data_IF_901020066129
#
_entry.id   IF_901020066129
#
_cell.length_a   1.000
_cell.length_b   1.000
_cell.length_c   1.000
_cell.angle_alpha   90.00
_cell.angle_beta   90.00
_cell.angle_gamma   90.00
#
_symmetry.space_group_name_H-M   'P 1'
#
loop_
_entity.id
_entity.type
_entity.pdbx_description
1 polymer ?
#
# COMPACT_ATOMS: atom_id res chain seq x y z
N UNK A 1 -60.07 -10.07 -19.96
CA UNK A 1 -59.63 -11.33 -19.33
C UNK A 1 -57.70 -10.74 -19.00
N UNK A 2 -58.04 -10.03 -17.57
CA UNK A 2 -56.84 -10.80 -16.27
C UNK A 2 -55.07 -11.24 -17.42
N UNK A 3 -54.28 -9.93 -17.33
CA UNK A 3 -53.28 -10.25 -16.22
C UNK A 3 -51.97 -9.26 -15.78
N UNK A 4 -52.10 -8.51 -15.28
CA UNK A 4 -50.40 -8.54 -13.68
C UNK A 4 -49.24 -7.69 -14.32
N UNK A 5 -49.44 -6.42 -13.15
CA UNK A 5 -48.52 -5.62 -13.14
C UNK A 5 -46.87 -6.49 -12.88
N UNK A 6 -46.16 -5.99 -13.00
CA UNK A 6 -44.60 -6.00 -12.62
C UNK A 6 -43.74 -4.48 -12.49
N UNK A 7 -44.40 -3.83 -11.38
CA UNK A 7 -43.70 -2.85 -11.66
C UNK A 7 -41.68 -3.25 -11.32
N UNK A 8 -40.95 -2.23 -11.86
CA UNK A 8 -39.31 -2.31 -11.33
C UNK A 8 -39.46 -0.62 -11.71
N UNK A 9 -39.44 0.16 -10.64
CA UNK A 9 -38.98 1.55 -10.42
C UNK A 9 -37.52 1.41 -10.13
N UNK A 10 -36.93 2.40 -11.70
CA UNK A 10 -35.77 3.40 -10.69
C UNK A 10 -34.94 3.17 -9.98
N UNK A 11 -33.66 2.54 -10.36
CA UNK A 11 -32.08 3.11 -10.02
C UNK A 11 -31.39 3.07 -11.16
N UNK A 12 -31.06 3.84 -11.47
CA UNK A 12 -29.92 4.08 -12.77
C UNK A 12 -29.67 4.84 -13.66
N UNK A 13 -29.88 6.55 -13.22
CA UNK A 13 -30.03 7.58 -14.08
C UNK A 13 -29.66 9.05 -13.60
N UNK A 14 -28.57 9.03 -12.48
CA UNK A 14 -28.45 10.54 -12.39
C UNK A 14 -26.71 10.20 -12.45
N UNK A 15 -26.07 11.14 -13.34
CA UNK A 15 -26.33 12.41 -14.27
C UNK A 15 -25.09 13.70 -14.59
N UNK A 16 -24.43 12.64 -15.25
CA UNK A 16 -23.15 13.41 -16.13
C UNK A 16 -23.84 14.79 -16.75
N UNK A 17 -24.37 15.80 -15.80
CA UNK A 17 -24.36 17.53 -16.23
C UNK A 17 -22.81 17.76 -16.37
N UNK A 18 -22.50 17.37 -17.90
CA UNK A 18 -21.02 17.78 -18.41
C UNK A 18 -22.37 19.38 -18.90
N UNK A 19 -21.21 20.34 -18.49
CA UNK A 19 -21.22 21.46 -18.39
C UNK A 19 -19.94 22.16 -19.75
N UNK A 20 -20.90 21.89 -20.63
CA UNK A 20 -19.92 22.65 -21.52
C UNK A 20 -19.69 24.18 -21.37
N UNK A 21 -18.88 24.14 -20.99
CA UNK A 21 -18.14 25.86 -21.41
C UNK A 21 -17.64 26.45 -21.64
N UNK A 22 -17.63 26.77 -23.29
CA UNK A 22 -16.68 27.29 -23.72
C UNK A 22 -15.56 28.27 -23.18
N UNK A 23 -14.17 27.83 -23.17
CA UNK A 23 -13.50 28.54 -22.56
C UNK A 23 -12.87 29.12 -23.53
N UNK A 24 -13.44 30.79 -23.46
CA UNK A 24 -12.86 31.89 -24.35
C UNK A 24 -11.38 32.21 -23.73
N UNK A 25 -10.14 31.39 -24.28
CA UNK A 25 -8.88 32.14 -23.67
C UNK A 25 -8.66 33.41 -23.97
N UNK A 26 -8.02 34.01 -23.27
CA UNK A 26 -8.12 35.49 -23.09
C UNK A 26 -6.13 35.81 -23.50
N UNK A 27 -6.16 36.31 -24.66
CA UNK A 27 -4.28 36.13 -25.02
C UNK A 27 -3.85 36.96 -24.13
N UNK A 28 -2.86 36.31 -23.24
CA UNK A 28 -2.47 36.93 -22.52
C UNK A 28 -0.93 37.58 -23.07
N UNK A 29 -0.88 38.76 -23.24
CA UNK A 29 0.38 39.62 -23.56
C UNK A 29 1.12 39.26 -22.69
N UNK A 30 2.57 39.47 -23.53
CA UNK A 30 3.99 39.57 -22.45
C UNK A 30 4.16 40.81 -21.85
N UNK A 31 3.98 40.56 -20.28
CA UNK A 31 5.10 41.69 -19.85
C UNK A 31 5.86 41.21 -18.87
N UNK A 32 7.23 41.40 -19.30
CA UNK A 32 8.33 40.66 -18.49
C UNK A 32 8.18 41.57 -17.19
N UNK A 33 8.28 40.42 -16.21
CA UNK A 33 8.76 40.71 -15.08
C UNK A 33 9.40 39.25 -14.29
N UNK A 34 10.93 39.20 -14.50
CA UNK A 34 11.96 38.34 -13.70
C UNK A 34 11.61 37.89 -12.53
N UNK A 35 11.06 36.97 -12.02
CA UNK A 35 11.32 36.08 -11.10
C UNK A 35 12.46 35.02 -11.04
N UNK A 36 13.79 35.47 -10.31
CA UNK A 36 15.01 34.59 -10.25
C UNK A 36 14.45 33.57 -9.77
N UNK A 37 13.82 31.96 -10.25
CA UNK A 37 14.04 30.48 -9.65
C UNK A 37 15.16 30.15 -9.62
N UNK A 38 15.82 29.86 -7.94
CA UNK A 38 16.41 29.30 -7.19
C UNK A 38 16.00 27.65 -7.14
N UNK A 39 16.63 27.03 -8.06
CA UNK A 39 16.02 25.72 -8.01
C UNK A 39 16.98 24.60 -7.09
N UNK A 40 15.95 24.74 -5.98
CA UNK A 40 17.12 23.48 -4.77
C UNK A 40 16.45 22.16 -5.76
N UNK A 41 17.47 21.27 -6.18
CA UNK A 41 16.98 19.69 -5.76
C UNK A 41 17.20 18.67 -4.90
N UNK A 42 16.00 18.11 -4.80
CA UNK A 42 15.24 17.73 -3.55
C UNK A 42 14.75 16.34 -4.61
N UNK A 43 15.32 15.00 -4.70
CA UNK A 43 14.14 14.08 -5.72
C UNK A 43 13.14 13.85 -4.76
N UNK A 44 11.66 14.31 -5.42
CA UNK A 44 10.26 13.88 -4.35
C UNK A 44 9.49 15.17 -3.99
N UNK A 45 10.11 16.42 -4.82
CA UNK A 45 9.05 17.36 -4.56
C UNK A 45 8.92 18.49 -5.89
N UNK A 46 7.48 17.84 -7.02
CA UNK A 46 7.23 18.49 -7.92
C UNK A 46 6.48 19.43 -7.68
N UNK A 47 6.23 20.40 -7.21
CA UNK A 47 4.65 21.26 -6.89
C UNK A 47 5.18 22.40 -5.70
N UNK A 48 5.24 23.39 -6.07
CA UNK A 48 4.77 24.29 -4.91
C UNK A 48 3.69 24.09 -3.69
N UNK A 49 4.74 23.93 -2.65
CA UNK A 49 3.50 23.64 -1.21
C UNK A 49 2.53 24.82 -2.00
N UNK A 50 1.66 24.96 -2.79
CA UNK A 50 0.51 25.36 -3.31
C UNK A 50 -0.83 24.90 -1.91
N UNK A 51 -1.09 25.97 -1.41
CA UNK A 51 -2.18 26.36 -0.24
C UNK A 51 -3.24 26.91 -0.72
N UNK A 52 -4.89 26.60 -0.38
CA UNK A 52 -5.48 27.55 -0.63
C UNK A 52 -6.05 27.73 0.92
N UNK A 53 -6.46 28.45 1.03
CA UNK A 53 -7.73 29.24 2.71
C UNK A 53 -8.69 29.57 2.13
N UNK A 54 -10.22 29.49 2.09
CA UNK A 54 -11.74 29.46 1.99
C UNK A 54 -12.04 28.90 3.47
N UNK A 55 -12.81 30.13 3.86
CA UNK A 55 -13.92 30.03 5.21
C UNK A 55 -13.25 29.67 6.27
N UNK A 56 -11.58 29.53 6.74
CA UNK A 56 -10.90 29.26 7.38
C UNK A 56 -10.62 27.82 7.85
N UNK A 57 -10.71 26.93 6.37
CA UNK A 57 -10.17 25.95 6.06
C UNK A 57 -9.03 26.03 5.12
N UNK A 58 -8.00 25.38 5.79
CA UNK A 58 -6.45 25.27 4.82
C UNK A 58 -6.41 24.28 3.99
N UNK A 59 -6.03 24.12 2.72
CA UNK A 59 -6.00 23.13 1.48
C UNK A 59 -4.83 23.03 1.62
N UNK A 60 -3.71 22.07 1.18
CA UNK A 60 -2.01 22.14 1.40
C UNK A 60 -2.40 20.67 0.31
N UNK A 61 -1.47 21.29 -0.86
CA UNK A 61 -0.76 19.68 -1.62
C UNK A 61 0.38 19.56 -1.23
N UNK A 62 0.64 18.47 -0.62
CA UNK A 62 1.69 17.72 0.37
C UNK A 62 2.86 17.24 -0.88
N UNK A 63 2.39 16.73 -1.87
CA UNK A 63 3.12 15.74 -2.60
C UNK A 63 2.30 15.21 -3.90
N UNK A 64 2.93 15.18 -5.19
CA UNK A 64 2.61 14.56 -6.21
C UNK A 64 3.54 13.55 -6.72
N UNK A 65 3.12 12.49 -7.12
CA UNK A 65 4.25 11.50 -8.10
C UNK A 65 3.61 10.71 -8.92
N UNK A 66 3.90 11.15 -10.01
CA UNK A 66 3.87 10.43 -11.53
C UNK A 66 4.91 9.58 -11.82
N UNK A 67 4.27 7.93 -11.89
CA UNK A 67 4.98 6.84 -12.95
C UNK A 67 4.23 6.76 -14.23
N UNK A 68 4.73 5.75 -14.51
CA UNK A 68 4.03 4.82 -16.01
C UNK A 68 2.95 4.92 -16.28
N UNK A 69 2.23 4.00 -14.86
CA UNK A 69 1.29 3.77 -15.08
C UNK A 69 0.10 3.86 -13.65
N UNK A 70 0.76 4.83 -12.80
CA UNK A 70 0.10 5.83 -11.53
C UNK A 70 0.16 7.18 -11.52
N UNK A 71 -0.16 7.43 -10.64
CA UNK A 71 -0.54 8.85 -10.34
C UNK A 71 -1.24 9.09 -8.36
N UNK A 72 0.17 9.45 -7.31
CA UNK A 72 -0.10 9.52 -5.80
C UNK A 72 -0.03 11.34 -5.89
N UNK A 73 -1.11 11.30 -5.26
CA UNK A 73 -0.87 12.82 -4.98
C UNK A 73 -1.79 12.62 -2.89
N UNK A 74 -1.06 13.68 -2.22
CA UNK A 74 -1.79 13.24 -0.80
C UNK A 74 -1.40 14.97 -0.85
N UNK A 75 -2.79 15.37 0.14
CA UNK A 75 -3.32 16.72 0.53
C UNK A 75 -3.49 16.51 1.19
N UNK A 76 -3.52 17.94 2.80
CA UNK A 76 -3.81 18.37 3.79
C UNK A 76 -5.15 19.13 3.81
N UNK A 77 -5.75 18.92 4.58
CA UNK A 77 -7.13 19.85 5.02
C UNK A 77 -6.95 20.15 6.41
N UNK A 78 -7.04 21.20 6.99
CA UNK A 78 -6.58 21.77 7.77
C UNK A 78 -8.09 22.69 8.41
N UNK A 79 -8.87 22.61 9.65
CA UNK A 79 -10.07 23.14 9.49
C UNK A 79 -10.37 23.61 11.17
N UNK A 80 -11.33 24.99 11.36
CA UNK A 80 -10.95 25.82 12.60
C UNK A 80 -11.52 25.37 13.99
N UNK A 81 -12.51 23.83 13.65
CA UNK A 81 -13.10 23.28 13.86
C UNK A 81 -13.10 21.53 13.94
N UNK A 82 -13.16 21.00 14.80
CA UNK A 82 -12.84 20.04 15.00
C UNK A 82 -13.92 18.71 14.07
N UNK A 83 -13.09 17.18 12.96
CA UNK A 83 -13.87 16.75 12.20
C UNK A 83 -15.04 16.37 13.44
N UNK A 84 -16.42 16.14 12.84
CA UNK A 84 -17.45 15.33 13.05
C UNK A 84 -17.30 13.43 13.06
N UNK A 85 -16.92 12.86 13.61
CA UNK A 85 -16.87 11.46 13.44
C UNK A 85 -18.07 10.85 13.17
N UNK A 86 -18.97 11.42 12.99
CA UNK A 86 -20.33 10.95 12.65
C UNK A 86 -20.32 11.28 11.08
N UNK A 87 -20.23 11.74 10.81
CA UNK A 87 -20.14 12.67 8.93
C UNK A 87 -19.39 11.52 8.33
N UNK A 88 -19.99 10.79 6.78
CA UNK A 88 -19.30 9.85 6.31
C UNK A 88 -18.52 11.08 5.17
N UNK A 89 -19.03 12.07 5.06
CA UNK A 89 -18.56 12.56 3.98
C UNK A 89 -17.71 13.93 4.22
N UNK A 90 -16.75 14.18 4.57
CA UNK A 90 -16.04 14.60 5.20
C UNK A 90 -15.43 15.68 3.95
N UNK A 91 -14.91 15.08 2.94
CA UNK A 91 -14.27 16.06 2.06
C UNK A 91 -14.65 15.06 0.45
N UNK A 92 -15.19 15.94 -0.88
CA UNK A 92 -14.74 15.06 -1.88
C UNK A 92 -13.60 15.84 -3.04
N UNK A 93 -13.03 14.92 -3.14
CA UNK A 93 -12.03 15.07 -4.07
C UNK A 93 -11.93 14.64 -5.68
N UNK A 94 -11.30 15.34 -6.33
CA UNK A 94 -11.34 14.86 -7.64
C UNK A 94 -9.43 15.33 -8.29
N UNK A 95 -8.91 14.13 -8.64
CA UNK A 95 -7.53 14.36 -9.40
C UNK A 95 -7.64 14.41 -10.86
N UNK A 96 -7.47 15.62 -11.45
CA UNK A 96 -6.59 15.79 -13.18
C UNK A 96 -5.48 15.77 -13.32
N UNK A 97 -5.24 15.11 -14.29
CA UNK A 97 -4.13 14.92 -14.74
C UNK A 97 -4.27 14.48 -16.25
N UNK A 98 -3.68 15.36 -17.44
CA UNK A 98 -3.86 15.00 -18.76
C UNK A 98 -5.19 13.75 -19.25
N UNK A 99 -4.72 13.33 -20.33
CA UNK A 99 -5.85 13.14 -20.98
C UNK A 99 -6.51 11.55 -20.92
N UNK A 100 -5.74 10.38 -19.91
CA UNK A 100 -5.00 9.40 -19.78
C UNK A 100 -6.85 8.69 -19.54
N UNK A 101 -7.01 7.69 -19.78
CA UNK A 101 -8.09 6.76 -19.48
C UNK A 101 -7.88 5.84 -17.96
N UNK A 102 -8.35 6.75 -17.02
CA UNK A 102 -8.62 6.30 -16.15
C UNK A 102 -8.90 4.63 -15.93
N UNK A 103 -8.16 3.62 -15.03
CA UNK A 103 -8.60 2.38 -15.29
C UNK A 103 -9.18 1.82 -13.28
N UNK A 104 -8.94 2.67 -12.65
CA UNK A 104 -9.03 2.28 -11.49
C UNK A 104 -8.41 3.66 -10.57
N UNK A 105 -8.58 3.23 -9.15
CA UNK A 105 -7.98 4.26 -8.27
C UNK A 105 -8.00 4.13 -7.13
N UNK A 106 -8.15 4.59 -5.74
CA UNK A 106 -7.87 4.35 -4.44
C UNK A 106 -7.84 6.11 -4.05
N UNK A 107 -9.12 6.24 -2.84
CA UNK A 107 -8.72 7.49 -2.19
C UNK A 107 -9.22 6.94 -0.69
N UNK A 108 -7.87 7.65 0.50
CA UNK A 108 -7.71 7.16 1.62
C UNK A 108 -7.80 8.34 2.50
N UNK A 109 -8.07 8.35 3.17
CA UNK A 109 -8.70 9.55 4.54
C UNK A 109 -7.73 8.82 6.56
N UNK A 110 -7.07 9.85 6.30
CA UNK A 110 -6.36 9.92 7.69
C UNK A 110 -6.50 10.77 8.37
N UNK A 111 -6.53 10.96 9.78
CA UNK A 111 -7.04 12.11 10.70
C UNK A 111 -5.56 12.27 11.66
N UNK A 112 -4.61 13.09 11.57
CA UNK A 112 -3.11 13.10 12.06
C UNK A 112 -3.80 13.51 13.83
N UNK A 113 -4.72 14.34 13.57
CA UNK A 113 -5.74 15.06 14.95
C UNK A 113 -7.21 15.49 14.61
N UNK A 114 -7.83 15.68 15.22
CA UNK A 114 -8.74 16.15 15.34
C UNK A 114 -9.58 17.35 14.11
N UNK A 115 -7.97 18.22 13.97
CA UNK A 115 -8.30 19.21 13.02
C UNK A 115 -7.67 19.09 11.46
N UNK A 116 -7.09 18.15 11.58
CA UNK A 116 -6.24 17.79 10.32
C UNK A 116 -6.60 16.44 10.04
N UNK A 117 -7.39 16.29 8.42
CA UNK A 117 -7.01 15.77 7.53
C UNK A 117 -6.18 15.36 6.18
N UNK A 118 -5.41 14.09 6.09
CA UNK A 118 -4.47 14.16 5.16
C UNK A 118 -5.35 12.75 4.51
N UNK A 119 -5.74 13.49 2.58
CA UNK A 119 -6.53 12.64 1.59
C UNK A 119 -5.25 12.45 1.27
N UNK A 120 -5.14 11.31 0.30
CA UNK A 120 -4.13 10.48 -0.41
C UNK A 120 -4.92 9.80 -1.52
N UNK A 121 -4.98 10.31 -2.49
CA UNK A 121 -5.57 9.96 -4.04
C UNK A 121 -4.35 9.22 -4.76
N UNK A 122 -5.08 8.15 -5.19
CA UNK A 122 -3.77 7.13 -6.46
C UNK A 122 -5.14 6.52 -7.26
N UNK A 123 -4.13 7.15 -8.18
CA UNK A 123 -4.93 7.23 -9.62
C UNK A 123 -3.93 6.01 -11.01
N UNK A 124 -4.87 4.81 -11.12
CA UNK A 124 -3.92 3.83 -11.97
C UNK A 124 -4.46 3.91 -13.55
N UNK A 125 -3.32 4.17 -14.61
CA UNK A 125 -4.00 4.37 -15.44
C UNK A 125 -3.39 3.30 -16.79
N UNK A 126 -4.33 2.29 -17.34
CA UNK A 126 -3.89 1.37 -18.40
C UNK A 126 -3.45 1.55 -19.96
N UNK A 127 -2.21 1.05 -20.39
CA UNK A 127 -1.99 1.34 -21.29
C UNK A 127 -1.23 2.96 -22.18
N UNK A 128 -1.44 3.61 -20.97
CA UNK A 128 -1.11 5.26 -21.35
C UNK A 128 -0.17 5.48 -20.91
N UNK A 129 1.05 5.80 -20.87
CA UNK A 129 1.58 7.00 -19.85
C UNK A 129 1.63 7.86 -20.22
N UNK A 130 1.64 7.92 -18.71
CA UNK A 130 1.40 9.76 -18.04
C UNK A 130 2.00 10.46 -19.00
N UNK A 131 1.86 12.09 -19.02
CA UNK A 131 2.40 12.54 -19.72
C UNK A 131 3.65 13.23 -18.63
N UNK A 132 5.23 13.40 -19.13
CA UNK A 132 6.26 13.65 -18.60
C UNK A 132 5.77 15.72 -17.60
N UNK A 133 5.00 15.95 -18.19
CA UNK A 133 5.21 17.74 -17.84
C UNK A 133 3.43 17.98 -18.24
N UNK A 134 2.77 18.62 -17.14
CA UNK A 134 1.89 19.25 -17.45
C UNK A 134 1.49 20.10 -16.44
N UNK A 135 0.21 20.82 -16.57
CA UNK A 135 -0.76 21.08 -15.38
C UNK A 135 -1.74 19.85 -14.57
N UNK A 136 -1.55 20.23 -13.08
CA UNK A 136 -2.17 18.96 -12.77
C UNK A 136 -3.23 19.90 -12.00
N UNK A 137 -4.51 19.53 -11.42
CA UNK A 137 -5.53 20.05 -11.00
C UNK A 137 -6.19 18.89 -9.32
N UNK A 138 -5.95 19.58 -8.80
CA UNK A 138 -6.99 19.17 -7.65
C UNK A 138 -8.34 19.71 -6.70
N UNK A 139 -9.42 19.15 -7.61
CA UNK A 139 -10.56 19.85 -6.57
C UNK A 139 -10.99 19.39 -5.49
N UNK A 140 -11.27 20.50 -4.39
CA UNK A 140 -12.46 19.96 -3.24
C UNK A 140 -13.46 20.74 -2.82
N UNK A 141 -13.98 19.52 -2.18
CA UNK A 141 -15.42 20.53 -2.11
C UNK A 141 -15.40 19.67 -0.42
N UNK A 142 -16.20 20.48 0.43
CA UNK A 142 -16.54 20.83 1.81
C UNK A 142 -18.01 21.43 2.12
N UNK A 143 -18.49 20.52 1.53
CA UNK A 143 -20.23 21.11 1.98
C UNK A 143 -20.45 22.21 3.32
N UNK A 144 -20.18 21.55 4.31
CA UNK A 144 -19.99 21.89 5.70
C UNK A 144 -19.41 23.37 6.13
N UNK A 145 -17.96 23.33 5.21
CA UNK A 145 -17.05 24.60 5.14
C UNK A 145 -17.25 25.55 4.24
N UNK A 146 -18.82 25.23 3.46
CA UNK A 146 -19.07 25.87 1.87
C UNK A 146 -18.07 26.34 1.03
N UNK A 147 -16.92 25.13 1.29
CA UNK A 147 -15.23 25.03 0.60
C UNK A 147 -15.36 24.17 -1.03
N UNK A 148 -15.08 25.04 -1.96
CA UNK A 148 -14.92 24.85 -3.17
C UNK A 148 -13.75 24.95 -4.08
N UNK A 149 -12.73 24.78 -3.72
CA UNK A 149 -11.42 25.01 -4.37
C UNK A 149 -11.00 24.38 -5.11
N UNK A 150 -9.90 24.55 -6.20
CA UNK A 150 -8.90 23.83 -6.77
C UNK A 150 -7.38 24.63 -6.36
N UNK A 151 -6.88 23.20 -6.74
CA UNK A 151 -5.21 23.23 -6.31
C UNK A 151 -4.65 23.01 -7.89
N UNK A 152 -4.27 23.92 -8.15
CA UNK A 152 -3.34 24.02 -9.72
C UNK A 152 -1.96 23.64 -9.05
N UNK A 153 -0.91 22.53 -10.35
CA UNK A 153 0.36 22.72 -10.07
C UNK A 153 1.16 22.44 -11.29
N UNK A 154 2.13 22.86 -11.68
CA UNK A 154 2.68 22.32 -12.75
C UNK A 154 3.73 21.23 -12.66
N UNK A 155 3.41 20.47 -12.39
CA UNK A 155 4.63 18.78 -12.41
C UNK A 155 4.98 18.58 -13.38
N UNK A 156 6.09 18.18 -13.21
CA UNK A 156 7.63 17.41 -13.98
C UNK A 156 7.77 15.90 -13.37
N UNK A 157 7.50 14.90 -13.86
CA UNK A 157 7.85 13.25 -13.48
C UNK A 157 8.94 12.79 -14.69
N UNK A 158 9.25 13.78 -15.73
CA UNK A 158 10.52 13.01 -16.32
C UNK A 158 11.65 12.35 -15.77
N UNK A 159 11.94 12.42 -14.24
CA UNK A 159 13.03 12.15 -13.70
C UNK A 159 12.26 10.33 -13.26
N UNK A 160 11.12 10.46 -12.42
CA UNK A 160 10.52 9.14 -11.95
C UNK A 160 9.78 8.62 -13.28
N UNK A 161 9.74 8.72 -14.50
CA UNK A 161 9.67 8.07 -14.99
C UNK A 161 10.56 7.43 -15.89
N UNK A 162 11.59 8.09 -15.75
CA UNK A 162 13.29 7.70 -16.19
C UNK A 162 13.92 6.58 -15.21
N UNK A 163 13.54 6.79 -13.93
CA UNK A 163 13.72 5.90 -13.03
C UNK A 163 12.74 4.59 -12.91
N UNK A 164 12.54 4.23 -13.72
CA UNK A 164 11.77 2.70 -13.58
C UNK A 164 12.91 1.79 -13.96
N UNK A 165 12.36 0.17 -14.07
CA UNK A 165 12.56 -0.48 -14.87
C UNK A 165 11.63 -1.81 -14.90
N UNK A 166 11.17 -2.24 -16.24
CA UNK A 166 10.06 -3.77 -16.62
C UNK A 166 10.90 -4.44 -17.06
N UNK A 167 10.74 -5.73 -16.63
CA UNK A 167 10.99 -6.77 -17.62
C UNK A 167 10.19 -7.90 -17.83
N UNK A 168 9.77 -8.42 -18.51
CA UNK A 168 9.19 -9.83 -18.87
C UNK A 168 9.87 -10.66 -18.63
N UNK A 169 8.81 -11.97 -18.30
CA UNK A 169 9.36 -13.03 -17.19
C UNK A 169 8.22 -14.35 -18.07
N UNK A 170 8.82 -15.55 -17.90
CA UNK A 170 8.08 -16.55 -18.30
C UNK A 170 8.28 -17.86 -17.38
N UNK A 171 7.89 -17.68 -15.96
CA UNK A 171 8.79 -17.89 -15.22
C UNK A 171 7.60 -19.34 -14.49
N UNK A 172 7.60 -20.59 -14.92
CA UNK A 172 6.19 -21.35 -14.23
C UNK A 172 6.58 -21.77 -12.73
N UNK A 173 5.27 -21.77 -11.82
CA UNK A 173 5.89 -21.82 -10.44
C UNK A 173 4.73 -23.00 -10.44
N UNK A 174 5.11 -24.67 -10.34
CA UNK A 174 4.50 -25.62 -10.33
C UNK A 174 4.00 -25.44 -9.22
N UNK A 175 4.13 -25.30 -8.49
CA UNK A 175 3.46 -25.39 -6.61
C UNK A 175 2.01 -24.72 -6.74
N UNK A 176 1.63 -23.54 -7.15
CA UNK A 176 0.64 -23.11 -7.14
C UNK A 176 -0.02 -22.92 -9.07
N UNK A 177 0.57 -24.05 -10.10
CA UNK A 177 -0.16 -23.91 -11.33
C UNK A 177 0.02 -22.40 -11.81
N UNK A 178 1.00 -21.65 -11.46
CA UNK A 178 1.18 -20.34 -11.53
C UNK A 178 2.62 -19.69 -12.38
N UNK A 179 2.45 -18.59 -13.45
CA UNK A 179 3.23 -18.28 -14.05
C UNK A 179 3.71 -17.00 -14.12
N UNK A 180 4.90 -16.81 -13.29
CA UNK A 180 5.17 -15.20 -13.23
C UNK A 180 5.88 -14.41 -14.52
N UNK A 181 5.23 -13.25 -14.42
CA UNK A 181 5.27 -12.77 -15.82
C UNK A 181 5.79 -11.38 -15.96
N UNK A 182 6.09 -10.88 -15.26
CA UNK A 182 6.33 -9.06 -15.22
C UNK A 182 7.08 -8.91 -13.60
N UNK A 183 7.93 -8.29 -13.78
CA UNK A 183 8.37 -6.94 -12.59
C UNK A 183 8.70 -5.79 -13.18
N UNK A 184 7.91 -4.53 -12.46
CA UNK A 184 8.19 -3.31 -12.63
C UNK A 184 8.10 -2.93 -11.45
N UNK A 185 9.21 -2.01 -11.60
CA UNK A 185 9.79 -0.96 -10.25
C UNK A 185 9.97 -0.04 -10.58
N UNK A 186 9.33 1.26 -9.93
CA UNK A 186 9.34 2.96 -9.67
C UNK A 186 9.90 3.39 -8.48
N UNK A 187 9.82 4.73 -8.58
CA UNK A 187 9.28 5.51 -6.84
C UNK A 187 8.48 4.94 -6.33
N UNK A 188 7.73 4.64 -6.67
CA UNK A 188 5.88 3.86 -6.14
C UNK A 188 6.43 2.80 -5.13
N UNK A 189 6.96 1.66 -5.75
CA UNK A 189 7.39 0.33 -5.20
C UNK A 189 7.81 -0.66 -6.43
N UNK A 190 7.73 -1.89 -6.11
CA UNK A 190 7.69 -3.14 -7.23
C UNK A 190 6.44 -4.02 -6.79
N UNK A 191 6.25 -3.89 -8.78
CA UNK A 191 4.64 -4.66 -8.72
C UNK A 191 5.31 -5.69 -9.33
N UNK A 192 4.51 -7.22 -9.23
CA UNK A 192 4.89 -8.34 -9.78
C UNK A 192 3.45 -8.98 -10.37
N UNK A 193 3.80 -9.27 -11.54
CA UNK A 193 2.18 -9.87 -12.47
C UNK A 193 2.53 -11.33 -12.53
N UNK A 194 1.04 -12.49 -11.98
CA UNK A 194 1.43 -13.23 -12.22
C UNK A 194 -0.10 -13.95 -13.24
N UNK A 195 0.03 -15.23 -13.96
CA UNK A 195 -1.31 -15.79 -14.69
C UNK A 195 -1.48 -17.06 -13.70
N UNK A 196 -2.34 -16.81 -13.64
CA UNK A 196 -3.17 -18.21 -12.50
C UNK A 196 -4.54 -18.72 -13.38
N UNK A 197 -4.43 -19.98 -13.21
CA UNK A 197 -5.77 -20.63 -13.82
C UNK A 197 -7.00 -19.77 -12.96
N UNK A 198 -8.51 -20.08 -13.68
CA UNK A 198 -9.43 -18.95 -12.84
C UNK A 198 -10.07 -20.16 -12.12
N UNK A 199 -9.93 -21.39 -12.16
CA UNK A 199 -10.13 -22.63 -11.56
C UNK A 199 -9.55 -22.88 -9.80
N UNK A 200 -8.35 -22.13 -9.80
CA UNK A 200 -7.42 -22.40 -8.78
C UNK A 200 -7.64 -21.05 -8.10
N UNK A 201 -7.73 -19.82 -8.74
CA UNK A 201 -8.04 -18.28 -8.40
C UNK A 201 -8.85 -18.73 -7.18
N UNK A 202 -10.44 -19.55 -7.47
CA UNK A 202 -11.17 -19.73 -6.88
C UNK A 202 -11.90 -20.50 -6.03
N UNK A 203 -10.53 -21.60 -5.82
CA UNK A 203 -11.21 -22.83 -4.92
C UNK A 203 -11.12 -22.20 -3.56
N UNK A 204 -12.28 -21.80 -3.07
CA UNK A 204 -12.98 -21.78 -1.74
C UNK A 204 -13.42 -22.86 -2.13
N UNK A 205 -13.04 -24.26 -1.69
CA UNK A 205 -14.00 -25.33 -0.77
C UNK A 205 -14.40 -24.69 -0.08
N UNK A 206 -15.66 -25.02 0.13
CA UNK A 206 -16.14 -24.16 1.52
C UNK A 206 -15.74 -24.70 2.74
N UNK A 207 -14.78 -25.89 3.04
CA UNK A 207 -13.91 -26.50 4.02
C UNK A 207 -12.55 -26.09 3.78
N UNK A 208 -11.93 -25.94 2.79
CA UNK A 208 -10.68 -25.32 2.88
C UNK A 208 -10.27 -24.42 2.27
N UNK A 209 -9.35 -23.77 2.88
CA UNK A 209 -8.86 -22.09 1.51
C UNK A 209 -7.65 -22.34 2.08
N UNK A 210 -6.94 -22.03 0.73
CA UNK A 210 -5.71 -22.33 0.23
C UNK A 210 -5.30 -20.40 -0.04
N UNK A 211 -4.23 -19.86 0.18
CA UNK A 211 -3.91 -18.44 -0.43
C UNK A 211 -2.08 -18.71 -0.27
N UNK A 212 -1.94 -17.93 -1.40
CA UNK A 212 -0.58 -17.74 -1.80
C UNK A 212 -0.31 -16.48 -2.17
N UNK A 213 1.11 -16.12 -1.42
CA UNK A 213 1.57 -15.46 -1.58
C UNK A 213 2.92 -15.11 -1.57
N UNK A 214 4.07 -14.67 -1.93
CA UNK A 214 5.07 -14.30 -2.06
C UNK A 214 6.27 -13.26 -1.51
N UNK A 215 7.55 -13.90 -1.57
CA UNK A 215 8.45 -12.55 -0.99
C UNK A 215 9.86 -12.48 -1.82
N UNK A 216 9.35 -10.87 -2.22
CA UNK A 216 10.44 -10.82 -3.09
C UNK A 216 12.47 -10.42 -2.18
N UNK A 217 13.48 -11.31 -3.00
CA UNK A 217 14.82 -10.93 -2.48
C UNK A 217 15.53 -9.87 -2.98
N UNK A 218 16.15 -9.10 -2.71
CA UNK A 218 16.59 -8.22 -3.88
C UNK A 218 18.48 -7.80 -3.04
N UNK A 219 18.71 -8.77 -3.13
CA UNK A 219 20.36 -8.84 -2.72
C UNK A 219 20.24 -9.19 -0.97
N UNK A 220 20.84 -8.94 -0.20
CA UNK A 220 20.39 -8.78 1.33
C UNK A 220 18.96 -8.85 2.15
N UNK A 221 18.20 -7.95 1.22
CA UNK A 221 17.10 -7.24 1.62
C UNK A 221 16.29 -7.73 1.23
N UNK A 222 14.97 -8.07 2.21
CA UNK A 222 13.78 -9.14 1.91
C UNK A 222 12.18 -8.31 1.94
N UNK A 223 11.48 -8.74 1.42
CA UNK A 223 10.39 -7.34 1.22
C UNK A 223 9.55 -8.47 1.18
N UNK A 224 8.21 -9.09 1.84
CA UNK A 224 6.66 -9.34 1.73
C UNK A 224 5.71 -8.74 0.82
N UNK A 225 5.58 -9.37 -0.15
CA UNK A 225 4.69 -8.60 -1.31
C UNK A 225 3.18 -9.25 -0.95
N UNK A 226 2.83 -7.69 -1.04
CA UNK A 226 0.84 -7.61 -0.63
C UNK A 226 0.40 -8.21 -2.28
N UNK A 227 -1.05 -8.37 -1.82
CA UNK A 227 -2.01 -8.48 -2.98
C UNK A 227 -2.74 -7.09 -3.17
N UNK A 228 -1.80 -6.68 -4.52
CA UNK A 228 -2.74 -5.23 -4.87
C UNK A 228 -4.14 -5.54 -5.63
N UNK A 229 -4.38 -6.40 -6.73
CA UNK A 229 -5.12 -6.50 -7.72
C UNK A 229 -5.13 -7.85 -8.25
N UNK A 230 -6.12 -8.25 -9.16
CA UNK A 230 -6.53 -9.14 -9.76
C UNK A 230 -7.38 -9.26 -10.55
N UNK A 231 -7.85 -9.35 -12.38
CA UNK A 231 -8.57 -9.40 -13.02
C UNK A 231 -8.54 -10.45 -14.20
N UNK A 232 -9.52 -10.49 -14.91
CA UNK A 232 -9.46 -11.69 -16.21
C UNK A 232 -8.85 -11.13 -17.20
N UNK A 233 -7.81 -11.81 -17.58
CA UNK A 233 -7.36 -12.01 -18.85
C UNK A 233 -8.05 -11.71 -19.79
N UNK A 234 -9.41 -12.22 -20.27
CA UNK A 234 -10.15 -12.56 -21.12
C UNK A 234 -11.56 -12.23 -20.71
N UNK A 235 -12.37 -12.41 -21.87
CA UNK A 235 -14.05 -11.87 -21.12
C UNK A 235 -14.39 -13.23 -21.94
N UNK A 236 -13.68 -14.45 -22.65
CA UNK A 236 -14.26 -15.86 -22.85
C UNK A 236 -13.71 -16.43 -21.40
N UNK A 237 -14.77 -17.45 -21.04
CA UNK A 237 -14.79 -18.02 -20.22
C UNK A 237 -14.16 -19.35 -20.66
N UNK A 238 -14.07 -19.77 -21.91
CA UNK A 238 -12.53 -20.90 -22.20
C UNK A 238 -11.06 -20.46 -22.10
N UNK A 239 -11.41 -19.62 -22.26
CA UNK A 239 -9.48 -19.12 -21.97
C UNK A 239 -9.09 -18.08 -21.32
N UNK A 240 -9.97 -17.92 -20.05
CA UNK A 240 -9.95 -17.51 -18.79
C UNK A 240 -8.44 -17.40 -18.00
N UNK A 241 -7.70 -16.98 -18.06
CA UNK A 241 -7.03 -16.83 -16.80
C UNK A 241 -7.00 -15.69 -15.84
N UNK A 242 -6.35 -15.92 -14.59
CA UNK A 242 -6.92 -14.52 -14.01
C UNK A 242 -5.14 -14.04 -14.12
N UNK A 243 -5.00 -12.94 -13.77
CA UNK A 243 -3.67 -11.99 -13.75
C UNK A 243 -3.77 -11.50 -12.21
N UNK A 244 -3.08 -11.52 -11.54
CA UNK A 244 -2.64 -11.50 -10.17
C UNK A 244 -1.47 -10.25 -10.00
N UNK A 245 -1.58 -8.93 -9.47
CA UNK A 245 -0.52 -8.41 -9.12
C UNK A 245 -0.43 -8.36 -7.82
N UNK A 246 0.82 -8.48 -7.58
CA UNK A 246 1.35 -8.40 -5.82
C UNK A 246 2.47 -7.36 -5.96
N UNK A 247 2.41 -6.82 -4.82
CA UNK A 247 3.44 -5.29 -4.57
C UNK A 247 4.19 -5.62 -3.05
N UNK A 248 5.44 -4.56 -3.36
CA UNK A 248 6.47 -4.49 -2.47
C UNK A 248 6.61 -2.46 -2.52
N UNK A 249 5.82 -1.82 -1.98
CA UNK A 249 5.95 -0.51 -1.41
C UNK A 249 7.71 -0.07 -1.36
N UNK A 250 8.01 -0.99 -0.17
CA UNK A 250 9.26 -0.42 0.19
C UNK A 250 10.84 -1.02 -0.61
N UNK A 251 10.07 -2.06 -1.82
CA UNK A 251 11.05 -2.21 -2.58
C UNK A 251 10.98 -0.95 -4.15
N UNK A 252 11.85 -0.11 -4.33
CA UNK A 252 11.62 1.22 -5.24
C UNK A 252 12.94 0.62 -6.00
N UNK A 253 12.31 0.94 -7.05
CA UNK A 253 13.81 1.01 -8.07
C UNK A 253 15.00 1.82 -7.67
N UNK A 254 15.44 2.74 -7.23
CA UNK A 254 16.42 2.98 -6.53
C UNK A 254 17.28 1.90 -5.24
N UNK A 255 16.48 0.97 -4.93
CA UNK A 255 16.91 0.06 -3.81
C UNK A 255 17.19 -1.03 -4.81
N UNK A 256 16.10 -1.58 -5.93
CA UNK A 256 16.62 -2.96 -6.45
C UNK A 256 17.33 -2.85 -7.58
N UNK A 257 17.68 -1.73 -8.69
CA UNK A 257 18.36 -1.80 -9.94
C UNK A 257 19.86 -1.93 -9.82
N UNK A 258 20.41 -2.19 -9.07
CA UNK A 258 21.67 -2.69 -9.08
C UNK A 258 21.82 -3.39 -7.81
N UNK A 259 20.88 -4.29 -7.56
CA UNK A 259 20.92 -5.50 -7.02
C UNK A 259 21.17 -7.00 -8.64
N UNK A 260 22.48 -7.70 -8.49
CA UNK A 260 22.37 -8.85 -8.96
C UNK A 260 21.54 -9.87 -8.82
N UNK A 261 21.48 -10.15 -7.81
CA UNK A 261 20.20 -11.31 -6.84
C UNK A 261 19.29 -10.80 -6.67
N UNK A 262 18.42 -11.21 -7.84
CA UNK A 262 17.01 -10.77 -7.47
C UNK A 262 16.20 -11.99 -7.52
N UNK A 263 15.04 -12.32 -6.22
CA UNK A 263 14.80 -13.74 -6.42
C UNK A 263 13.40 -13.40 -5.76
N UNK A 264 12.25 -14.54 -5.71
CA UNK A 264 11.15 -14.77 -5.27
C UNK A 264 11.04 -16.14 -4.46
N UNK A 265 10.32 -15.66 -3.47
CA UNK A 265 10.48 -17.22 -2.64
C UNK A 265 8.75 -17.22 -2.28
N UNK A 266 7.66 -17.95 -2.87
CA UNK A 266 6.84 -18.88 -3.19
C UNK A 266 6.11 -19.18 -1.91
N UNK A 267 4.87 -18.90 -1.40
CA UNK A 267 4.33 -19.09 0.22
C UNK A 267 3.21 -19.61 -0.27
N UNK A 268 2.77 -20.37 -0.13
CA UNK A 268 1.25 -20.97 0.66
C UNK A 268 1.14 -21.14 2.07
N UNK A 269 -0.73 -20.74 2.18
CA UNK A 269 -0.69 -21.14 3.30
C UNK A 269 -2.39 -21.84 3.40
N UNK A 270 -2.41 -23.58 3.72
CA UNK A 270 -3.51 -23.83 3.85
C UNK A 270 -4.40 -24.06 5.01
N UNK A 271 -4.89 -23.52 5.22
CA UNK A 271 -6.48 -24.34 6.44
C UNK A 271 -7.71 -24.78 6.52
N UNK A 272 -8.31 -25.24 7.03
CA UNK A 272 -9.21 -25.71 6.87
C UNK A 272 -10.17 -24.47 8.00
N UNK A 273 -11.60 -24.62 7.26
CA UNK A 273 -12.69 -23.82 7.86
C UNK A 273 -13.07 -23.47 9.33
N UNK A 274 -12.99 -24.83 10.07
CA UNK A 274 -12.80 -24.61 11.24
C UNK A 274 -11.50 -23.98 12.43
N UNK A 275 -10.60 -24.18 11.94
CA UNK A 275 -9.39 -23.78 12.25
C UNK A 275 -9.04 -22.57 12.16
N UNK A 276 -9.73 -21.83 10.71
CA UNK A 276 -9.99 -20.42 10.36
C UNK A 276 -10.92 -20.22 11.56
N UNK A 277 -11.63 -20.51 11.91
CA UNK A 277 -13.24 -20.05 12.71
C UNK A 277 -12.40 -20.10 14.39
N UNK A 278 -11.09 -20.86 14.63
CA UNK A 278 -11.06 -20.58 16.03
C UNK A 278 -9.43 -19.22 16.14
N UNK A 279 -8.78 -19.05 15.07
CA UNK A 279 -7.51 -17.85 15.12
C UNK A 279 -8.49 -16.65 15.43
N UNK A 280 -9.32 -16.53 15.47
CA UNK A 280 -9.72 -14.74 15.54
C UNK A 280 -10.64 -15.35 16.61
N UNK A 281 -11.52 -16.10 17.37
CA UNK A 281 -11.83 -16.40 18.78
C UNK A 281 -10.60 -16.67 19.59
N UNK A 282 -9.58 -16.72 19.76
CA UNK A 282 -8.68 -16.88 20.93
C UNK A 282 -8.36 -15.46 20.99
N UNK A 283 -8.63 -14.75 21.74
CA UNK A 283 -7.76 -13.27 22.24
C UNK A 283 -6.44 -13.93 22.44
N UNK A 284 -5.37 -13.70 21.62
CA UNK A 284 -3.70 -13.44 20.83
C UNK A 284 -3.71 -12.61 22.11
N UNK A 285 -3.41 -13.30 23.67
CA UNK A 285 -3.21 -12.83 24.75
C UNK A 285 -1.83 -12.36 24.72
N UNK A 286 -1.98 -10.96 25.49
CA UNK A 286 -0.79 -9.96 25.85
C UNK A 286 -0.26 -9.98 26.74
N UNK A 287 -0.09 -11.38 27.19
CA UNK A 287 -0.10 -12.24 28.79
C UNK A 287 1.19 -11.86 29.15
N UNK A 288 2.50 -11.20 28.04
CA UNK A 288 3.60 -11.27 28.41
C UNK A 288 4.43 -10.06 27.32
N UNK A 289 3.85 -8.87 27.38
CA UNK A 289 4.56 -7.98 26.51
C UNK A 289 5.55 -7.80 27.38
N UNK A 290 6.73 -7.10 26.95
CA UNK A 290 7.86 -6.71 27.51
C UNK A 290 7.83 -5.08 26.91
N UNK A 291 8.49 -4.07 27.45
CA UNK A 291 8.33 -2.98 26.82
C UNK A 291 9.88 -2.41 26.83
N UNK A 292 10.96 -1.98 25.99
CA UNK A 292 12.30 -1.70 25.92
C UNK A 292 11.82 -0.79 24.78
N UNK A 293 12.81 0.73 25.71
CA UNK A 293 12.93 2.10 24.72
C UNK A 293 11.43 2.33 23.91
N UNK A 294 10.22 2.53 24.62
CA UNK A 294 8.85 3.24 24.36
C UNK A 294 8.38 1.84 22.69
N UNK A 295 9.16 0.74 23.15
CA UNK A 295 8.72 -0.40 21.98
C UNK A 295 8.09 -1.63 23.10
N UNK A 296 6.71 -1.95 23.09
CA UNK A 296 6.44 -3.10 23.65
C UNK A 296 5.41 -4.67 22.73
N UNK A 297 6.63 -5.62 22.65
CA UNK A 297 6.33 -6.33 22.37
C UNK A 297 6.41 -7.86 22.76
N UNK A 298 5.99 -8.98 22.63
CA UNK A 298 6.03 -10.22 23.10
C UNK A 298 7.50 -10.62 23.06
N UNK A 299 7.69 -11.26 24.25
CA UNK A 299 8.87 -11.92 23.73
C UNK A 299 9.22 -13.33 22.99
N UNK A 300 8.24 -14.15 23.15
CA UNK A 300 8.30 -15.85 22.15
C UNK A 300 6.98 -15.61 22.21
N UNK A 301 6.95 -16.68 21.11
CA UNK A 301 5.67 -16.63 20.02
C UNK A 301 5.82 -18.70 20.20
N UNK A 302 3.98 -19.16 19.99
CA UNK A 302 3.75 -20.22 20.24
C UNK A 302 3.52 -20.75 18.77
N UNK A 303 4.40 -21.33 18.25
CA UNK A 303 3.67 -22.56 16.88
C UNK A 303 2.90 -23.19 17.26
N UNK A 304 2.03 -23.77 16.08
CA UNK A 304 1.10 -25.05 16.13
C UNK A 304 1.87 -26.53 16.03
N UNK A 305 3.19 -26.14 15.64
CA UNK A 305 4.26 -27.37 15.97
C UNK A 305 4.79 -27.86 17.08
N UNK A 306 4.29 -26.56 18.44
CA UNK A 306 4.73 -26.81 19.67
C UNK A 306 6.72 -26.21 19.53
N UNK A 307 6.92 -25.89 18.29
CA UNK A 307 7.94 -25.14 18.40
C UNK A 307 7.95 -23.59 18.94
N UNK A 308 8.76 -22.88 19.31
CA UNK A 308 8.95 -21.46 19.57
C UNK A 308 9.85 -20.77 18.39
N UNK A 309 9.38 -18.92 18.45
CA UNK A 309 10.20 -18.21 18.20
C UNK A 309 10.65 -17.23 19.19
N UNK A 310 11.34 -16.29 18.96
CA UNK A 310 11.68 -15.31 20.24
C UNK A 310 12.30 -13.85 19.47
N UNK A 311 11.82 -13.02 19.96
CA UNK A 311 12.39 -11.69 19.88
C UNK A 311 13.48 -11.29 20.71
N UNK A 312 14.80 -11.79 20.86
CA UNK A 312 15.86 -11.98 21.24
C UNK A 312 16.45 -10.37 21.60
N UNK A 313 16.34 -9.19 21.19
CA UNK A 313 16.82 -7.49 20.85
C UNK A 313 16.41 -6.47 20.37
N UNK A 314 16.02 -5.49 20.82
CA UNK A 314 15.34 -4.20 20.35
C UNK A 314 15.73 -3.52 19.92
N UNK A 315 16.02 -2.49 18.88
CA UNK A 315 17.00 -1.52 19.00
C UNK A 315 16.28 -0.19 18.64
N UNK A 316 16.29 0.97 18.88
CA UNK A 316 15.22 2.16 18.87
C UNK A 316 16.61 2.89 18.80
N UNK A 317 16.22 3.86 17.17
CA UNK A 317 16.82 5.00 17.25
C UNK A 317 15.57 6.01 16.59
N UNK A 318 16.20 7.32 16.96
CA UNK A 318 15.42 8.66 16.54
C UNK A 318 14.19 8.31 15.59
N UNK A 319 14.70 7.43 14.58
CA UNK A 319 13.70 7.25 13.75
C UNK A 319 13.54 6.12 12.96
N UNK A 320 13.83 4.97 13.46
CA UNK A 320 14.13 3.36 13.10
C UNK A 320 14.15 2.78 14.46
N UNK A 321 12.84 1.60 14.34
CA UNK A 321 12.88 0.25 15.34
C UNK A 321 13.76 -0.92 14.55
N UNK A 322 14.74 -1.47 14.87
CA UNK A 322 15.48 -2.96 14.42
C UNK A 322 13.93 -4.02 15.67
N UNK A 323 14.27 -5.12 14.96
CA UNK A 323 13.76 -6.56 16.00
C UNK A 323 14.35 -7.47 15.48
N UNK A 324 14.96 -7.68 16.33
CA UNK A 324 15.74 -8.99 16.12
C UNK A 324 15.24 -10.43 17.01
N UNK A 325 14.79 -11.56 15.64
CA UNK A 325 14.13 -12.18 15.84
C UNK A 325 14.56 -13.44 15.05
N UNK A 326 13.92 -14.89 15.50
CA UNK A 326 14.62 -16.10 15.16
C UNK A 326 13.19 -17.23 15.62
N UNK A 327 12.79 -18.30 15.10
CA UNK A 327 12.73 -19.22 14.65
C UNK A 327 13.12 -20.65 15.00
N UNK A 328 12.89 -21.68 15.25
CA UNK A 328 13.58 -23.12 15.72
C UNK A 328 14.24 -23.33 14.80
N UNK A 329 14.34 -22.86 13.31
CA UNK A 329 14.57 -23.15 12.12
C UNK A 329 14.42 -22.30 10.93
N UNK A 330 14.86 -22.18 9.99
CA UNK A 330 14.90 -21.13 9.25
C UNK A 330 12.98 -21.11 8.45
N UNK A 331 12.81 -21.74 8.01
CA UNK A 331 11.43 -21.85 7.42
C UNK A 331 10.11 -20.57 8.87
N UNK A 332 10.03 -21.27 10.00
CA UNK A 332 9.80 -20.03 11.29
C UNK A 332 10.76 -18.65 10.98
N UNK A 333 11.78 -18.89 11.29
CA UNK A 333 12.22 -17.47 11.05
C UNK A 333 11.83 -16.27 9.93
N UNK A 334 11.74 -17.15 9.01
CA UNK A 334 11.32 -16.55 7.20
C UNK A 334 9.80 -15.73 7.69
N UNK A 335 9.16 -16.70 8.14
CA UNK A 335 7.75 -16.66 8.23
C UNK A 335 6.89 -15.60 9.38
N UNK A 336 8.26 -15.35 10.85
CA UNK A 336 8.21 -14.70 11.61
C UNK A 336 8.32 -13.36 10.98
N UNK A 337 9.43 -13.11 10.65
CA UNK A 337 9.47 -11.45 10.12
C UNK A 337 8.92 -11.49 9.16
N UNK A 338 8.56 -12.41 8.12
CA UNK A 338 7.27 -11.58 7.47
C UNK A 338 6.57 -11.07 8.16
N UNK A 339 5.35 -11.55 8.72
CA UNK A 339 4.25 -11.06 9.81
C UNK A 339 4.43 -10.47 10.78
N UNK A 340 5.75 -10.17 10.85
CA UNK A 340 5.42 -8.19 11.99
C UNK A 340 5.11 -7.36 10.90
N UNK A 341 4.17 -6.64 12.06
CA UNK A 341 3.98 -4.89 11.89
C UNK A 341 4.34 -4.38 13.01
N UNK A 342 4.09 -3.10 13.28
CA UNK A 342 4.06 -2.26 14.24
C UNK A 342 2.74 -1.40 14.04
N UNK A 343 2.30 -0.98 15.32
CA UNK A 343 0.92 0.07 15.57
C UNK A 343 1.78 1.18 16.96
N UNK A 344 1.48 2.27 16.16
CA UNK A 344 1.52 3.02 17.53
C UNK A 344 0.48 3.37 18.79
N UNK A 345 1.13 3.23 19.57
CA UNK A 345 -0.11 3.27 21.05
C UNK A 345 -0.50 4.63 21.47
N UNK A 346 -1.47 4.30 21.57
CA UNK A 346 -2.44 5.78 21.95
C UNK A 346 -2.63 5.70 23.30
N UNK A 347 -1.82 6.30 24.07
CA UNK A 347 -2.28 6.32 25.44
C UNK A 347 -3.51 6.40 26.28
N UNK A 348 -4.24 7.43 25.75
CA UNK A 348 -5.59 7.87 25.74
C UNK A 348 -6.58 7.35 25.25
N UNK A 349 -6.34 6.46 23.98
CA UNK A 349 -7.48 5.37 23.46
C UNK A 349 -8.10 4.61 24.20
N UNK A 350 -9.32 4.21 24.87
CA UNK A 350 -10.41 3.59 25.23
C UNK A 350 -11.05 3.03 24.09
N UNK A 351 -10.51 3.20 23.21
CA UNK A 351 -10.90 2.31 21.65
C UNK A 351 -10.67 1.04 21.47
N UNK A 352 -11.66 0.72 20.80
CA UNK A 352 -11.37 -0.75 20.11
C UNK A 352 -10.06 -0.48 19.13
N UNK A 353 -9.97 -2.01 18.92
CA UNK A 353 -8.35 -2.45 17.82
C UNK A 353 -8.70 -1.97 16.78
N UNK A 354 -9.88 -1.37 16.20
CA UNK A 354 -9.98 -0.99 14.86
C UNK A 354 -9.48 0.77 14.65
N UNK A 355 -8.97 1.38 15.40
CA UNK A 355 -9.15 2.58 15.67
C UNK A 355 -7.80 3.17 15.68
N UNK A 356 -6.21 2.28 15.50
CA UNK A 356 -4.88 2.60 15.44
C UNK A 356 -4.21 3.33 14.36
N UNK A 357 -3.78 4.10 14.86
CA UNK A 357 -2.86 4.93 13.51
C UNK A 357 -1.77 4.18 12.83
N UNK A 358 -2.25 3.51 11.92
CA UNK A 358 -1.56 2.61 11.25
C UNK A 358 -0.19 2.90 11.21
N UNK A 359 0.95 2.53 11.29
CA UNK A 359 2.39 2.53 10.48
C UNK A 359 2.16 1.97 9.32
N UNK A 360 2.53 2.81 8.38
CA UNK A 360 3.00 2.51 6.98
C UNK A 360 3.73 0.79 6.79
N UNK A 361 3.59 0.17 7.20
CA UNK A 361 4.27 -0.92 7.13
C UNK A 361 5.01 -1.46 5.80
N UNK A 362 3.94 -1.59 4.25
CA UNK A 362 4.32 -1.77 3.07
C UNK A 362 5.16 -1.19 2.77
N UNK A 363 5.70 0.33 2.45
CA UNK A 363 6.66 1.05 2.74
C UNK A 363 8.24 1.19 3.08
N UNK A 364 7.69 0.97 4.55
CA UNK A 364 8.86 1.22 5.33
C UNK A 364 9.28 0.02 6.11
N UNK A 365 8.84 -0.98 5.92
CA UNK A 365 9.34 -2.35 6.55
C UNK A 365 10.30 -3.13 5.67
N UNK A 366 11.34 -3.58 6.32
CA UNK A 366 12.07 -4.54 5.42
C UNK A 366 12.60 -5.49 6.29
N UNK A 367 13.43 -6.67 5.82
CA UNK A 367 13.77 -7.13 6.88
C UNK A 367 14.91 -8.34 5.91
N UNK A 368 15.85 -8.71 7.02
CA UNK A 368 17.24 -9.21 6.12
C UNK A 368 17.85 -10.39 6.90
N UNK A 369 19.07 -11.39 6.87
CA UNK A 369 19.57 -12.54 7.74
C UNK A 369 20.18 -11.39 8.73
N UNK A 370 20.24 -11.78 9.88
CA UNK A 370 21.08 -11.68 11.38
C UNK A 370 22.57 -12.25 10.57
N UNK A 371 23.59 -11.09 10.80
CA UNK A 371 24.98 -12.02 10.36
C UNK A 371 25.40 -12.39 11.29
N UNK A 372 24.58 -12.51 12.58
CA UNK A 372 25.27 -12.78 13.84
C UNK A 372 24.56 -14.03 14.52
N UNK A 373 23.72 -14.63 13.86
CA UNK A 373 22.64 -15.57 13.78
C UNK A 373 22.21 -16.10 12.89
N UNK A 374 22.27 -17.65 12.77
CA UNK A 374 22.10 -18.03 11.52
C UNK A 374 20.39 -18.40 10.89
N UNK A 375 19.78 -18.41 12.32
CA UNK A 375 18.53 -18.36 12.25
C UNK A 375 17.47 -16.96 12.07
N UNK A 376 18.40 -16.32 12.33
CA UNK A 376 18.16 -14.62 13.04
C UNK A 376 17.57 -13.93 11.81
N UNK A 377 16.78 -13.27 11.95
CA UNK A 377 16.30 -12.22 11.14
C UNK A 377 16.36 -10.90 11.56
N UNK A 378 16.34 -9.75 10.47
CA UNK A 378 16.66 -8.65 11.33
C UNK A 378 15.21 -7.62 10.90
N UNK A 379 14.40 -7.24 11.08
CA UNK A 379 12.99 -6.48 11.25
C UNK A 379 13.03 -5.11 11.18
N UNK A 380 13.28 -4.78 9.92
CA UNK A 380 13.88 -2.99 10.31
C UNK A 380 12.41 -1.75 9.89
N UNK A 381 11.74 -1.10 10.99
CA UNK A 381 11.03 -0.01 10.70
C UNK A 381 11.98 0.95 10.56
N UNK A 382 11.50 2.32 9.18
CA UNK A 382 12.09 2.99 8.89
C UNK A 382 10.88 4.69 9.45
N UNK A 383 11.21 5.98 9.44
CA UNK A 383 10.38 7.12 9.80
C UNK A 383 9.82 6.33 10.92
N UNK A 384 9.92 5.90 12.09
CA UNK A 384 9.31 5.86 13.10
C UNK A 384 9.07 6.93 13.95
N UNK A 385 7.64 7.85 14.30
CA UNK A 385 8.06 9.01 15.05
C UNK A 385 8.74 8.98 16.19
N UNK A 386 10.02 9.70 16.88
CA UNK A 386 10.28 9.78 17.53
C UNK A 386 9.76 9.79 18.99
N UNK A 387 10.43 9.21 20.12
CA UNK A 387 9.94 9.12 21.36
C UNK A 387 8.14 9.07 21.81
N UNK A 388 7.36 8.01 20.54
CA UNK A 388 5.91 8.08 20.49
C UNK A 388 6.42 5.85 21.21
N UNK A 389 5.11 5.35 21.75
CA UNK A 389 4.68 4.81 22.16
C UNK A 389 4.83 3.82 21.21
N UNK A 390 5.11 2.74 20.62
CA UNK A 390 5.04 1.46 19.70
C UNK A 390 4.83 0.12 19.90
N UNK A 391 4.05 -0.37 19.20
CA UNK A 391 3.95 -2.35 19.67
C UNK A 391 4.13 -2.36 18.00
N UNK A 392 5.08 -3.85 18.64
CA UNK A 392 5.53 -4.66 17.73
C UNK A 392 4.26 -5.84 17.68
N UNK A 393 3.64 -6.15 16.88
CA UNK A 393 2.55 -7.65 16.70
C UNK A 393 2.54 -7.81 15.40
N UNK A 394 2.12 -9.26 15.24
CA UNK A 394 2.27 -10.09 14.63
C UNK A 394 0.79 -11.11 13.87
N UNK A 395 1.18 -11.14 12.80
CA UNK A 395 -0.31 -11.73 11.54
C UNK A 395 -0.60 -13.37 12.96
N UNK A 396 -1.89 -12.91 12.83
CA UNK A 396 -2.03 -14.01 13.69
C UNK A 396 -1.84 -15.69 13.16
N UNK A 397 -2.05 -15.51 12.20
CA UNK A 397 -1.81 -16.66 10.84
C UNK A 397 -0.78 -17.79 11.51
N UNK A 398 0.50 -16.35 11.46
CA UNK A 398 1.45 -17.24 11.69
C UNK A 398 1.66 -18.56 12.91
N UNK A 399 1.05 -18.00 13.93
CA UNK A 399 0.74 -19.32 14.99
C UNK A 399 0.38 -20.86 14.06
N UNK A 400 -0.23 -20.88 13.42
CA UNK A 400 -0.62 -22.08 12.60
C UNK A 400 0.87 -21.98 11.45
N UNK A 401 2.17 -22.36 11.99
CA UNK A 401 3.20 -22.24 11.12
C UNK A 401 3.25 -24.18 10.20
N UNK A 402 2.56 -25.17 10.44
CA UNK A 402 2.28 -26.21 9.84
C UNK A 402 1.34 -26.06 8.75
N UNK A 403 0.37 -24.85 8.58
CA UNK A 403 -0.46 -24.63 7.63
C UNK A 403 0.20 -23.58 6.74
N UNK A 404 1.62 -23.64 6.40
CA UNK A 404 2.32 -22.86 5.86
C UNK A 404 3.33 -23.78 5.03
N UNK A 405 3.82 -23.39 3.51
CA UNK A 405 4.64 -24.34 2.85
C UNK A 405 5.37 -23.14 2.34
N UNK A 406 6.64 -22.76 2.76
CA UNK A 406 8.17 -22.28 1.72
C UNK A 406 8.32 -23.19 0.47
N UNK A 407 8.60 -22.47 -0.45
CA UNK A 407 8.61 -22.79 -2.24
C UNK A 407 9.83 -22.99 -1.68
N UNK A 408 10.13 -23.73 -3.45
CA UNK A 408 12.12 -23.33 -3.74
C UNK A 408 12.49 -21.35 -4.40
N UNK A 409 13.42 -21.48 -4.18
CA UNK A 409 13.90 -20.19 -4.01
C UNK A 409 14.12 -19.29 -5.93
N UNK A 410 12.68 -19.11 -6.83
CA UNK A 410 12.87 -18.79 -7.94
C UNK A 410 14.07 -17.37 -8.10
N UNK A 411 15.56 -17.55 -9.07
CA UNK A 411 16.11 -16.37 -9.31
C UNK A 411 15.52 -15.72 -10.67
N UNK A 412 15.69 -14.47 -10.34
CA UNK A 412 14.90 -13.60 -11.72
C UNK A 412 16.35 -13.54 -12.23
N UNK A 413 17.38 -13.07 -11.65
CA UNK A 413 18.75 -12.27 -12.07
C UNK A 413 18.78 -13.84 -12.87
N UNK A 414 19.72 -13.84 -14.07
CA UNK A 414 20.80 -13.85 -14.85
C UNK A 414 21.58 -12.87 -15.52
#
# INVERSE_FOLDING_TARGET
>A
MINKKTNKLLSSMLGAALIIGLIQMPAFAVDNVQAQSSYAVNSGLIGNNNSVEQNGVKITLNSVVGTKNDLKATITIQTPAPFDKDDREEAQVLLNYGDNKFNGGSTSFRHPDDKTLVITIEDRFNKSVLPEKGPLRIDVVMQKYKVNVGLDANVDFSDSLKNSMEKDYSIKIPQFDSTFNKLESDILGTHLSFTEPEETSLMRNNDVLTEHSFILKAGDKIYPLRHSNSYSSSSDENDRSIVTTYEAEGATYEKIKDQTAISLIPISFTINSKDQKNLYKEEHNDKDMQTINNVSYAKTFDFSDGSKGEIYNIQRDDNSVKVYLKGANEKEGLLLAGSLFMVYKDENSKKDYYDHDYYDGNERTTFYKDPDDSLGYIVEFNNVKKDVNTQINYDPTISLINAFTVGDEIQLSK
#
